data_IF_927093609223
#
_entry.id   IF_927093609223
#
_cell.length_a   1.000
_cell.length_b   1.000
_cell.length_c   1.000
_cell.angle_alpha   90.00
_cell.angle_beta   90.00
_cell.angle_gamma   90.00
#
_symmetry.space_group_name_H-M   'P 1'
#
loop_
_entity.id
_entity.type
_entity.pdbx_description
1 polymer ?
#
# COMPACT_ATOMS: atom_id res chain seq x y z
N UNK A 1 10.48 22.15 19.52
CA UNK A 1 10.54 23.18 18.54
C UNK A 1 10.01 22.96 17.26
N UNK A 2 9.44 23.85 17.49
CA UNK A 2 7.65 23.33 16.03
C UNK A 2 8.20 24.09 14.79
N UNK A 3 7.94 23.41 13.93
CA UNK A 3 8.18 23.82 12.42
C UNK A 3 6.77 23.88 12.02
N UNK A 4 7.04 25.77 11.84
CA UNK A 4 5.64 25.84 10.95
C UNK A 4 6.31 25.82 9.09
N UNK A 5 5.61 24.34 8.73
CA UNK A 5 5.22 24.41 7.42
C UNK A 5 4.79 25.50 6.97
N UNK A 6 5.38 26.67 6.11
CA UNK A 6 4.47 27.53 5.64
C UNK A 6 4.15 26.70 3.80
N UNK A 7 2.88 26.40 3.85
CA UNK A 7 2.05 25.46 2.63
C UNK A 7 1.28 27.38 1.71
N UNK A 8 2.13 27.31 0.65
CA UNK A 8 1.92 28.49 -0.20
C UNK A 8 0.26 27.79 -0.61
N UNK A 9 -0.92 27.82 -0.02
CA UNK A 9 -2.76 27.65 -0.28
C UNK A 9 -2.58 29.12 -1.42
N UNK A 10 -2.79 28.29 -2.48
CA UNK A 10 -3.80 29.48 -3.76
C UNK A 10 -5.18 29.40 -3.00
N UNK A 11 -5.65 30.41 -3.15
CA UNK A 11 -7.38 30.79 -2.60
C UNK A 11 -8.19 30.14 -3.29
N UNK A 12 -9.03 29.40 -3.81
CA UNK A 12 -10.46 30.09 -4.73
C UNK A 12 -11.68 29.52 -3.84
N UNK A 13 -12.10 30.82 -3.80
CA UNK A 13 -13.17 30.87 -2.75
C UNK A 13 -14.58 30.42 -3.62
N UNK A 14 -15.25 29.21 -3.15
CA UNK A 14 -16.56 28.57 -3.83
C UNK A 14 -17.65 29.14 -2.63
N UNK A 15 -18.36 30.35 -3.23
CA UNK A 15 -19.94 30.12 -2.19
C UNK A 15 -20.80 29.16 -1.81
N UNK A 16 -21.15 28.66 -0.64
CA UNK A 16 -22.03 28.18 -0.42
C UNK A 16 -23.27 28.51 -0.16
N UNK A 17 -24.36 28.49 -1.05
CA UNK A 17 -25.77 28.57 -0.67
C UNK A 17 -26.49 28.07 -0.06
N UNK A 18 -26.77 28.21 1.38
CA UNK A 18 -27.89 27.56 1.85
C UNK A 18 -29.31 27.62 1.62
N UNK A 19 -30.13 26.75 1.35
CA UNK A 19 -31.70 26.49 1.31
C UNK A 19 -32.19 25.19 2.55
N UNK A 20 -32.96 25.88 3.33
CA UNK A 20 -33.39 25.39 4.43
C UNK A 20 -34.68 25.27 4.04
N UNK A 21 -35.61 24.12 3.94
CA UNK A 21 -36.71 24.13 3.84
C UNK A 21 -37.55 22.72 5.37
N UNK A 22 -38.40 23.13 5.95
CA UNK A 22 -39.09 22.97 6.82
C UNK A 22 -40.40 22.19 6.27
N UNK A 23 -40.98 20.71 6.89
CA UNK A 23 -42.18 20.97 7.08
C UNK A 23 -42.52 19.58 7.17
N UNK A 24 -43.11 19.54 8.46
CA UNK A 24 -44.51 18.28 8.40
C UNK A 24 -44.83 17.10 8.36
N UNK A 25 -45.04 16.47 9.67
CA UNK A 25 -45.42 15.19 10.14
C UNK A 25 -47.03 15.08 9.34
N UNK A 26 -46.81 13.18 9.25
CA UNK A 26 -48.08 12.32 9.17
C UNK A 26 -47.87 10.83 9.55
N UNK A 27 -48.59 10.68 10.44
CA UNK A 27 -49.11 9.18 10.90
C UNK A 27 -50.09 8.58 10.22
N UNK A 28 -50.11 7.62 9.42
CA UNK A 28 -50.63 6.40 9.72
C UNK A 28 -50.17 5.05 9.39
N UNK A 29 -51.04 4.24 10.13
CA UNK A 29 -50.52 2.49 10.16
C UNK A 29 -51.84 1.93 9.45
N UNK A 30 -51.05 0.99 8.74
CA UNK A 30 -52.06 0.13 8.14
C UNK A 30 -51.27 -1.67 8.40
N UNK A 31 -51.37 -2.56 9.00
CA UNK A 31 -50.93 -4.06 9.02
C UNK A 31 -51.33 -4.63 7.79
N UNK A 32 -50.48 -5.10 6.58
CA UNK A 32 -51.19 -6.37 6.03
C UNK A 32 -49.80 -7.37 5.55
N UNK A 33 -50.22 -8.96 5.93
CA UNK A 33 -49.27 -9.92 5.69
C UNK A 33 -48.96 -10.14 4.41
N UNK A 34 -48.38 -10.62 3.82
CA UNK A 34 -47.46 -10.97 2.83
C UNK A 34 -45.99 -11.76 2.67
N UNK A 35 -46.10 -13.13 2.11
CA UNK A 35 -44.98 -13.85 1.74
C UNK A 35 -43.48 -13.09 1.50
N UNK A 36 -42.32 -13.81 1.99
CA UNK A 36 -41.01 -13.83 1.82
C UNK A 36 -40.25 -14.05 0.56
N UNK A 37 -39.97 -12.77 -0.46
CA UNK A 37 -38.96 -12.81 -1.76
C UNK A 37 -38.00 -12.18 -0.99
N UNK A 38 -37.12 -13.00 -1.55
CA UNK A 38 -35.66 -12.75 -1.14
C UNK A 38 -35.04 -12.07 -2.19
N UNK A 39 -35.32 -10.43 -1.71
CA UNK A 39 -34.50 -9.43 -2.77
C UNK A 39 -32.97 -9.49 -2.46
N UNK A 40 -32.66 -9.59 -4.08
CA UNK A 40 -31.27 -9.55 -3.52
C UNK A 40 -31.07 -8.04 -3.49
N UNK A 41 -30.53 -7.66 -2.69
CA UNK A 41 -29.65 -6.71 -2.30
C UNK A 41 -28.82 -6.26 -3.11
N UNK A 42 -29.64 -5.34 -4.40
CA UNK A 42 -28.89 -4.41 -5.02
C UNK A 42 -28.25 -3.38 -4.29
N UNK A 43 -26.91 -3.60 -3.84
CA UNK A 43 -26.62 -1.94 -3.62
C UNK A 43 -26.37 -1.23 -4.43
N UNK A 44 -26.88 0.35 -4.06
CA UNK A 44 -26.97 1.41 -4.83
C UNK A 44 -25.58 1.89 -4.98
N UNK A 45 -24.74 1.70 -5.79
CA UNK A 45 -23.15 2.35 -5.71
C UNK A 45 -23.56 4.26 -5.51
N UNK A 46 -22.76 4.45 -4.49
CA UNK A 46 -22.97 5.85 -4.29
C UNK A 46 -22.37 6.89 -5.85
N UNK A 47 -22.72 7.88 -5.93
CA UNK A 47 -22.18 8.47 -7.33
C UNK A 47 -21.02 9.04 -7.25
N UNK A 48 -19.62 9.18 -5.77
CA UNK A 48 -18.47 8.84 -5.40
C UNK A 48 -17.92 7.60 -6.17
N UNK A 49 -18.46 6.63 -5.46
CA UNK A 49 -18.06 5.41 -6.08
C UNK A 49 -17.97 5.00 -7.75
N UNK A 50 -19.12 5.57 -8.31
CA UNK A 50 -19.10 5.34 -9.83
C UNK A 50 -17.93 6.55 -10.50
N UNK A 51 -17.95 7.71 -9.44
CA UNK A 51 -16.88 8.59 -10.52
C UNK A 51 -15.24 7.56 -10.07
N UNK A 52 -15.16 7.24 -9.21
CA UNK A 52 -13.77 6.22 -8.81
C UNK A 52 -13.23 5.35 -9.82
N UNK A 53 -14.66 4.87 -9.89
CA UNK A 53 -14.76 3.65 -10.72
C UNK A 53 -14.39 4.19 -12.20
N UNK A 54 -14.46 5.21 -12.85
CA UNK A 54 -14.47 5.01 -13.86
C UNK A 54 -12.78 5.72 -14.44
N UNK A 55 -12.34 6.14 -13.04
CA UNK A 55 -11.19 7.09 -13.38
C UNK A 55 -10.09 6.10 -14.37
N UNK A 56 -9.20 6.24 -14.84
CA UNK A 56 -7.63 5.54 -15.31
C UNK A 56 -6.70 5.60 -14.03
N UNK A 57 -5.80 5.05 -14.20
CA UNK A 57 -4.39 5.04 -13.71
C UNK A 57 -3.88 5.93 -13.54
N UNK A 58 -3.71 6.51 -14.41
CA UNK A 58 -3.39 8.21 -14.51
C UNK A 58 -4.01 9.30 -13.86
N UNK A 59 -5.32 9.14 -13.76
CA UNK A 59 -6.46 10.33 -13.10
C UNK A 59 -6.32 9.65 -11.55
N UNK A 60 -6.20 8.20 -11.17
CA UNK A 60 -6.38 8.00 -9.86
C UNK A 60 -5.16 8.42 -9.17
N UNK A 61 -3.83 8.36 -10.12
CA UNK A 61 -2.79 8.60 -9.22
C UNK A 61 -2.80 10.26 -9.06
N UNK A 62 -3.23 11.35 -9.61
CA UNK A 62 -3.77 12.67 -9.45
C UNK A 62 -4.59 12.90 -8.30
N UNK A 63 -5.62 11.92 -8.27
CA UNK A 63 -6.20 12.32 -7.15
C UNK A 63 -5.57 11.75 -5.73
N UNK A 64 -4.89 10.72 -5.93
CA UNK A 64 -4.07 10.23 -4.56
C UNK A 64 -3.14 11.04 -3.67
N UNK A 65 -2.95 11.94 -4.54
CA UNK A 65 -2.34 13.20 -4.03
C UNK A 65 -1.13 12.35 -3.23
N UNK A 66 -0.16 13.74 -1.94
CA UNK A 66 0.46 13.05 -1.13
C UNK A 66 0.12 11.82 -0.33
N UNK A 67 1.31 10.99 0.27
CA UNK A 67 0.70 9.80 0.77
C UNK A 67 1.97 9.94 2.27
N UNK A 68 1.14 8.98 2.97
CA UNK A 68 2.33 8.43 4.18
C UNK A 68 1.96 7.23 4.73
N UNK A 69 2.94 6.42 4.64
CA UNK A 69 2.85 5.35 5.69
C UNK A 69 2.12 4.61 6.90
N UNK A 70 1.62 4.08 7.04
CA UNK A 70 1.27 3.86 8.53
C UNK A 70 2.39 2.61 9.64
N UNK A 71 3.89 2.95 9.08
CA UNK A 71 4.70 2.34 9.13
C UNK A 71 5.18 1.16 10.90
N UNK A 72 5.89 0.59 10.66
CA UNK A 72 5.75 0.00 12.40
C UNK A 72 5.16 -0.43 13.37
N UNK A 73 3.57 -0.64 12.53
CA UNK A 73 2.91 -1.18 12.94
C UNK A 73 2.14 -2.65 13.05
N UNK A 74 1.32 -2.46 12.33
CA UNK A 74 0.15 -3.82 11.50
C UNK A 74 1.69 -4.61 10.93
N UNK A 75 2.83 -4.23 9.93
CA UNK A 75 3.58 -5.38 9.67
C UNK A 75 4.69 -5.63 10.51
N UNK A 76 4.43 -4.48 12.06
CA UNK A 76 5.44 -5.65 12.98
C UNK A 76 4.98 -6.89 13.28
N UNK A 77 6.29 -7.52 12.93
CA UNK A 77 6.34 -9.03 12.99
C UNK A 77 6.74 -9.80 14.27
N UNK A 78 5.50 -10.63 14.80
CA UNK A 78 5.39 -10.75 15.91
C UNK A 78 4.79 -12.44 16.32
N UNK A 79 4.96 -13.26 14.84
CA UNK A 79 4.45 -14.59 14.36
C UNK A 79 4.80 -16.10 14.93
N UNK A 80 5.66 -15.80 16.27
CA UNK A 80 6.04 -16.63 17.37
C UNK A 80 5.33 -16.23 18.84
N UNK A 81 5.11 -15.37 18.42
CA UNK A 81 4.11 -15.18 19.98
C UNK A 81 2.73 -15.59 19.21
N UNK A 82 2.07 -14.97 18.92
CA UNK A 82 0.92 -15.80 17.74
C UNK A 82 0.62 -17.00 18.11
N UNK A 83 1.73 -18.39 17.32
CA UNK A 83 2.07 -19.03 17.50
C UNK A 83 2.05 -19.93 19.17
N UNK A 84 2.01 -19.32 19.81
CA UNK A 84 2.50 -19.51 21.45
C UNK A 84 0.91 -18.76 21.94
N UNK A 85 -0.09 -18.63 21.64
CA UNK A 85 -1.20 -18.00 22.25
C UNK A 85 -1.56 -16.45 22.44
N UNK A 86 -0.47 -15.86 21.92
CA UNK A 86 -0.95 -14.31 21.89
C UNK A 86 -2.44 -13.97 21.07
N UNK A 87 -2.57 -12.56 20.96
CA UNK A 87 -3.36 -12.44 20.26
C UNK A 87 -2.73 -12.01 18.73
N UNK A 88 -3.39 -12.56 17.96
CA UNK A 88 -2.86 -12.16 16.59
C UNK A 88 -2.33 -10.46 16.15
N UNK A 89 -2.91 -9.61 16.67
CA UNK A 89 -3.15 -8.32 16.97
C UNK A 89 -1.76 -7.83 17.75
N UNK A 90 -0.92 -8.80 18.26
CA UNK A 90 0.07 -8.12 19.45
C UNK A 90 1.53 -7.80 18.72
N UNK A 91 1.24 -7.72 17.10
CA UNK A 91 2.40 -7.07 16.39
C UNK A 91 2.31 -6.01 17.01
N UNK A 92 1.08 -5.28 16.76
CA UNK A 92 1.20 -4.02 15.99
C UNK A 92 1.87 -3.14 16.84
N UNK A 93 2.31 -3.62 18.68
CA UNK A 93 3.10 -2.33 19.12
C UNK A 93 4.50 -2.84 19.17
N UNK A 94 4.88 -3.70 18.73
CA UNK A 94 6.07 -4.24 18.91
C UNK A 94 7.47 -3.57 18.23
N UNK A 95 7.75 -3.27 17.61
CA UNK A 95 8.59 -2.21 16.35
C UNK A 95 8.46 -0.81 17.68
N UNK A 96 7.79 -0.61 18.78
CA UNK A 96 7.62 0.99 18.81
C UNK A 96 6.84 1.34 19.07
N UNK A 97 5.84 1.44 18.11
CA UNK A 97 4.93 2.49 17.62
C UNK A 97 3.79 2.21 18.38
N UNK A 98 2.78 3.40 18.60
CA UNK A 98 1.71 3.02 19.62
C UNK A 98 0.64 2.51 18.63
N UNK A 99 -0.72 1.96 19.45
CA UNK A 99 -1.92 1.06 18.86
C UNK A 99 -1.88 2.55 18.23
N UNK A 100 -2.79 2.00 16.78
CA UNK A 100 -3.12 2.95 15.78
C UNK A 100 -4.66 3.21 16.03
N UNK A 101 -4.75 4.85 16.66
CA UNK A 101 -6.13 4.93 16.57
C UNK A 101 -6.92 5.80 15.20
N UNK A 102 -8.49 5.84 15.12
CA UNK A 102 -9.11 7.00 14.39
C UNK A 102 -8.80 8.11 14.45
N UNK A 103 -7.97 9.09 15.55
CA UNK A 103 -7.07 10.77 15.62
C UNK A 103 -6.29 10.27 14.93
N UNK A 104 -5.65 9.19 14.91
CA UNK A 104 -4.12 9.49 14.36
C UNK A 104 -4.28 9.34 12.68
N UNK A 105 -5.41 8.99 12.16
CA UNK A 105 -5.52 8.82 11.27
C UNK A 105 -6.48 10.19 10.36
N UNK A 106 -6.88 10.36 11.16
CA UNK A 106 -7.90 11.90 10.97
C UNK A 106 -6.15 12.80 11.00
N UNK A 107 -5.72 12.71 12.31
CA UNK A 107 -4.24 13.84 12.00
C UNK A 107 -3.67 13.95 10.69
N UNK A 108 -3.31 12.59 10.62
CA UNK A 108 -2.74 12.59 9.12
C UNK A 108 -3.47 13.13 7.70
N UNK A 109 -4.97 12.89 7.52
CA UNK A 109 -5.44 13.65 6.88
C UNK A 109 -5.60 15.04 6.68
N UNK A 110 -5.82 15.79 8.30
CA UNK A 110 -5.35 17.37 8.47
C UNK A 110 -3.95 17.43 8.30
N UNK A 111 -3.04 16.66 8.32
CA UNK A 111 -1.90 17.41 8.06
C UNK A 111 -1.31 17.72 6.60
N UNK A 112 -3.01 16.84 5.72
CA UNK A 112 -2.73 17.14 4.02
C UNK A 112 -2.16 15.84 3.38
N UNK A 113 -2.42 14.77 4.19
CA UNK A 113 -1.92 13.40 3.25
C UNK A 113 -3.42 12.99 3.01
N UNK A 114 -3.68 12.68 1.46
CA UNK A 114 -4.42 12.41 0.55
C UNK A 114 -4.55 10.37 0.44
N UNK A 115 -3.49 10.04 0.63
CA UNK A 115 -3.27 8.66 0.93
C UNK A 115 -2.92 7.80 2.06
N UNK A 116 -3.31 6.82 2.25
CA UNK A 116 -2.60 5.93 3.40
C UNK A 116 -2.01 4.33 2.81
N UNK A 117 -0.60 4.28 2.91
CA UNK A 117 -0.19 3.07 3.06
C UNK A 117 -0.10 1.96 4.29
N UNK A 118 -0.94 1.27 4.25
CA UNK A 118 -1.22 0.68 5.34
C UNK A 118 -0.37 -1.28 5.52
N UNK A 119 1.00 -1.32 5.85
CA UNK A 119 1.99 -2.37 5.61
C UNK A 119 1.22 -3.30 6.75
N UNK A 120 1.29 -4.42 5.81
CA UNK A 120 0.42 -5.72 6.96
C UNK A 120 1.45 -7.00 6.97
N UNK A 121 1.77 -7.59 7.94
CA UNK A 121 2.27 -8.99 8.05
C UNK A 121 1.04 -9.70 8.63
N UNK A 122 0.48 -10.42 7.55
CA UNK A 122 -0.37 -11.43 7.62
C UNK A 122 -0.47 -12.77 8.55
N UNK A 123 0.90 -13.23 8.31
CA UNK A 123 0.99 -14.35 9.63
C UNK A 123 1.15 -14.33 10.61
N UNK A 124 1.12 -12.88 10.97
CA UNK A 124 1.22 -12.84 12.62
C UNK A 124 -0.08 -13.22 13.03
N UNK A 125 -1.23 -13.63 12.07
CA UNK A 125 -2.53 -14.48 12.21
C UNK A 125 -2.68 -15.96 11.68
N UNK A 126 -1.53 -16.26 11.64
CA UNK A 126 -2.21 -17.56 10.51
C UNK A 126 -0.63 -18.36 11.35
N UNK A 127 -1.02 -19.96 10.85
CA UNK A 127 -0.71 -20.94 11.65
C UNK A 127 0.12 -21.91 10.37
N UNK A 128 0.58 -21.01 9.35
CA UNK A 128 1.13 -21.52 7.98
C UNK A 128 1.91 -22.92 7.85
N UNK A 129 3.10 -23.06 8.79
CA UNK A 129 3.97 -24.19 9.41
C UNK A 129 3.14 -25.29 9.07
N UNK A 130 2.39 -24.90 10.21
CA UNK A 130 1.24 -26.56 9.84
C UNK A 130 0.09 -26.50 8.68
N UNK A 131 0.80 -25.88 7.87
CA UNK A 131 -0.49 -25.85 6.77
C UNK A 131 -1.85 -25.59 6.70
N UNK A 132 -2.27 -24.28 7.96
CA UNK A 132 -3.44 -23.47 8.16
C UNK A 132 -3.15 -21.98 7.63
N UNK A 133 -3.78 -22.01 6.20
CA UNK A 133 -3.12 -20.62 5.69
C UNK A 133 -4.97 -19.56 5.87
N UNK A 134 -5.86 -19.91 6.72
CA UNK A 134 -6.25 -18.96 7.33
C UNK A 134 -6.05 -18.04 8.27
N UNK A 135 -6.23 -16.75 8.03
CA UNK A 135 -6.28 -15.62 8.51
C UNK A 135 -7.01 -15.40 10.07
N UNK A 136 -6.38 -15.18 10.97
CA UNK A 136 -7.33 -15.25 12.08
C UNK A 136 -8.27 -13.75 11.89
N UNK A 137 -9.45 -13.96 12.36
CA UNK A 137 -10.13 -12.95 12.26
C UNK A 137 -10.07 -11.68 13.06
N UNK A 138 -9.39 -11.74 14.38
CA UNK A 138 -9.02 -10.72 14.60
C UNK A 138 -7.83 -10.06 13.94
N UNK A 139 -6.96 -10.35 13.60
CA UNK A 139 -5.84 -9.60 12.57
C UNK A 139 -7.24 -9.05 11.13
N UNK A 140 -7.50 -9.65 10.60
CA UNK A 140 -8.37 -9.46 9.28
C UNK A 140 -9.40 -8.16 10.21
N UNK A 141 -9.90 -8.33 10.82
CA UNK A 141 -11.17 -7.28 11.60
C UNK A 141 -9.91 -6.11 12.09
N UNK A 142 -9.05 -6.12 12.86
CA UNK A 142 -8.26 -5.11 13.07
C UNK A 142 -7.72 -4.22 11.77
N UNK A 143 -7.25 -4.90 10.94
CA UNK A 143 -7.12 -4.12 9.58
C UNK A 143 -8.24 -3.67 8.84
N UNK A 144 -9.50 -4.14 8.92
CA UNK A 144 -10.65 -3.64 8.68
C UNK A 144 -11.39 -2.42 9.17
N UNK A 145 -10.65 -2.47 10.65
CA UNK A 145 -10.94 -1.46 11.57
C UNK A 145 -10.23 0.00 10.50
N UNK A 146 -8.89 -0.26 10.74
CA UNK A 146 -7.86 1.11 10.72
C UNK A 146 -8.34 1.48 8.69
N UNK A 147 -8.68 0.07 8.23
CA UNK A 147 -9.11 0.87 6.42
C UNK A 147 -10.45 1.95 6.70
N UNK A 148 -10.86 1.33 7.61
CA UNK A 148 -12.58 1.89 7.29
C UNK A 148 -11.73 3.52 8.16
N UNK A 149 -11.01 3.35 9.27
CA UNK A 149 -10.98 4.86 9.45
C UNK A 149 -9.87 5.58 8.50
N UNK A 150 -9.62 5.28 7.63
CA UNK A 150 -9.20 5.84 6.66
C UNK A 150 -9.82 6.52 5.42
N UNK A 151 -10.93 5.07 4.78
CA UNK A 151 -11.38 5.73 3.72
C UNK A 151 -13.03 6.85 4.55
N UNK A 152 -13.37 6.62 5.93
CA UNK A 152 -14.05 7.52 6.53
C UNK A 152 -13.40 8.99 6.46
N UNK A 153 -12.41 9.16 6.64
CA UNK A 153 -11.25 10.18 6.64
C UNK A 153 -10.94 10.53 4.78
N UNK A 154 -11.89 10.19 4.48
CA UNK A 154 -11.71 10.54 2.87
C UNK A 154 -10.15 10.34 2.10
N UNK A 155 -9.68 9.39 2.28
CA UNK A 155 -8.56 8.78 2.23
C UNK A 155 -8.48 7.81 0.95
N UNK A 156 -7.32 8.05 -0.05
CA UNK A 156 -7.34 6.47 -0.81
C UNK A 156 -6.06 5.78 0.43
N UNK A 157 -6.61 4.31 -0.03
CA UNK A 157 -6.13 3.28 0.90
C UNK A 157 -5.07 2.34 0.27
N UNK A 158 -3.78 2.23 0.47
CA UNK A 158 -3.24 1.01 -0.03
C UNK A 158 -2.98 0.18 1.21
N UNK A 159 -3.30 -1.94 0.94
CA UNK A 159 -2.93 -2.72 1.70
C UNK A 159 -1.68 -3.69 0.90
N UNK A 160 -1.41 -4.06 1.60
CA UNK A 160 -0.69 -4.99 0.81
C UNK A 160 0.00 -6.60 2.36
N UNK A 161 1.14 -7.26 1.21
CA UNK A 161 1.72 -8.17 2.68
C UNK A 161 3.02 -7.61 2.24
N UNK A 162 3.65 -7.05 3.51
CA UNK A 162 4.97 -6.57 3.85
C UNK A 162 6.14 -7.86 3.82
N UNK A 163 6.89 -7.45 4.35
CA UNK A 163 8.29 -8.37 4.44
C UNK A 163 7.62 -9.32 5.18
N UNK A 164 6.58 -9.68 6.05
CA UNK A 164 6.15 -10.79 6.90
C UNK A 164 7.20 -11.39 7.22
N UNK A 165 8.27 -11.66 8.17
CA UNK A 165 9.08 -12.64 8.53
C UNK A 165 9.64 -13.26 7.36
N UNK A 166 9.96 -13.05 6.31
CA UNK A 166 10.90 -13.44 5.17
C UNK A 166 10.11 -14.65 4.81
N UNK A 167 9.05 -15.02 4.50
CA UNK A 167 8.19 -16.48 3.97
C UNK A 167 8.77 -16.41 2.41
N UNK A 168 8.26 -15.27 2.07
CA UNK A 168 8.69 -14.74 0.47
C UNK A 168 10.05 -15.91 0.27
N UNK A 169 10.75 -15.70 0.42
CA UNK A 169 12.47 -16.72 0.34
C UNK A 169 11.95 -18.55 0.01
N UNK A 170 10.81 -18.69 0.63
CA UNK A 170 9.94 -19.91 -0.08
C UNK A 170 10.35 -20.10 -1.43
N UNK A 171 9.87 -19.05 -2.36
CA UNK A 171 9.91 -18.99 -3.83
C UNK A 171 11.59 -19.59 -4.42
N UNK A 172 12.56 -19.36 -3.88
CA UNK A 172 13.41 -19.12 -4.07
C UNK A 172 14.21 -20.94 -3.70
N UNK A 173 13.43 -21.48 -2.84
CA UNK A 173 14.00 -22.64 -2.28
C UNK A 173 14.22 -23.60 -3.45
N UNK A 174 14.99 -24.57 -3.16
CA UNK A 174 15.53 -25.44 -4.05
C UNK A 174 14.71 -27.32 -4.49
N UNK A 175 13.75 -27.09 -3.58
CA UNK A 175 12.80 -27.60 -3.59
C UNK A 175 11.57 -27.00 -3.98
N UNK A 176 11.11 -27.78 -5.06
CA UNK A 176 9.88 -27.69 -5.90
C UNK A 176 8.60 -27.46 -4.95
N UNK A 177 8.36 -28.72 -3.70
CA UNK A 177 7.37 -28.44 -2.71
C UNK A 177 7.12 -27.20 -1.96
N UNK A 178 8.67 -26.80 -1.74
CA UNK A 178 8.34 -25.50 -0.68
C UNK A 178 7.98 -24.21 -1.59
N UNK A 179 8.61 -24.11 -3.00
CA UNK A 179 7.80 -22.86 -3.80
C UNK A 179 6.18 -23.31 -4.10
N UNK A 180 5.75 -24.58 -4.59
CA UNK A 180 4.37 -24.68 -4.32
C UNK A 180 3.74 -24.49 -3.18
N UNK A 181 3.93 -24.43 -1.88
CA UNK A 181 3.55 -23.87 -1.04
C UNK A 181 3.54 -22.91 -0.63
N UNK A 182 4.57 -21.96 -0.96
CA UNK A 182 4.38 -20.36 -1.13
C UNK A 182 3.29 -20.15 -2.22
N UNK A 183 3.60 -20.56 -3.44
CA UNK A 183 2.14 -19.78 -4.23
C UNK A 183 0.98 -19.97 -3.55
N UNK A 184 0.77 -21.50 -2.85
CA UNK A 184 -0.56 -22.22 -2.67
C UNK A 184 -0.82 -21.20 -1.19
N UNK A 185 -0.46 -20.61 0.00
CA UNK A 185 -0.27 -19.47 1.05
C UNK A 185 -0.68 -18.19 0.43
N UNK A 186 0.19 -17.60 -0.68
CA UNK A 186 -0.06 -15.51 -1.64
C UNK A 186 -1.46 -16.20 -1.70
N UNK A 187 -1.73 -17.69 -2.22
CA UNK A 187 -3.28 -17.08 -3.18
C UNK A 187 -4.11 -17.50 -2.23
N UNK A 188 -4.23 -18.36 -1.29
CA UNK A 188 -4.81 -18.35 0.25
C UNK A 188 -5.25 -17.07 0.93
N UNK A 189 -4.11 -16.78 1.56
CA UNK A 189 -3.79 -14.76 2.07
C UNK A 189 -4.96 -13.98 0.61
N UNK A 190 -4.44 -13.48 -0.35
CA UNK A 190 -5.07 -13.10 -1.31
C UNK A 190 -6.65 -12.92 -1.80
N UNK A 191 -6.93 -14.23 -1.22
CA UNK A 191 -8.52 -14.89 -2.15
C UNK A 191 -9.45 -14.68 -0.09
N UNK A 192 -8.55 -14.42 0.84
CA UNK A 192 -9.18 -14.17 1.73
C UNK A 192 -9.43 -12.77 2.32
N UNK A 193 -8.32 -11.88 1.97
CA UNK A 193 -8.05 -10.86 1.99
C UNK A 193 -9.18 -10.06 0.75
N UNK A 194 -9.43 -10.28 -0.35
CA UNK A 194 -9.78 -9.77 -1.49
C UNK A 194 -11.29 -10.12 -1.37
N UNK A 195 -11.93 -11.40 -0.99
CA UNK A 195 -13.04 -11.79 -0.19
C UNK A 195 -13.48 -10.58 0.35
N UNK A 196 -12.75 -10.76 1.94
CA UNK A 196 -13.38 -9.79 3.06
C UNK A 196 -13.70 -8.65 2.60
N UNK A 197 -12.75 -7.32 1.39
CA UNK A 197 -12.58 -6.52 1.16
C UNK A 197 -13.40 -6.36 0.02
N UNK A 198 -14.53 -7.14 -0.54
CA UNK A 198 -14.70 -7.29 -2.22
C UNK A 198 -16.09 -6.23 -2.33
N UNK A 199 -16.59 -5.71 -1.21
CA UNK A 199 -17.46 -4.26 -1.61
C UNK A 199 -17.16 -2.92 -1.01
N UNK A 200 -15.56 -2.95 -0.36
CA UNK A 200 -15.22 -1.60 -0.38
C UNK A 200 -14.51 -0.18 -1.00
N UNK A 201 -14.88 0.17 -0.59
CA UNK A 201 -14.24 1.36 -1.80
C UNK A 201 -13.50 1.48 -2.99
N UNK A 202 -13.70 1.45 -4.30
CA UNK A 202 -12.46 1.52 -5.03
C UNK A 202 -11.63 2.72 -4.85
N UNK A 203 -11.58 3.40 -3.07
CA UNK A 203 -10.19 3.78 -2.48
C UNK A 203 -9.61 2.93 -1.98
N UNK A 204 -9.88 1.55 -1.61
CA UNK A 204 -9.03 0.70 -1.27
C UNK A 204 -8.08 0.15 -2.15
N UNK A 205 -7.33 0.10 -2.05
CA UNK A 205 -5.90 -0.32 -3.53
C UNK A 205 -5.39 -1.72 -2.98
N UNK A 206 -5.06 -2.97 -3.65
CA UNK A 206 -4.36 -3.84 -3.23
C UNK A 206 -3.03 -3.96 -3.75
N UNK A 207 -2.14 -3.90 -3.22
CA UNK A 207 -0.31 -4.14 -3.20
C UNK A 207 0.04 -5.34 -3.53
N UNK A 208 0.20 -5.38 -4.72
CA UNK A 208 0.86 -7.71 -4.51
C UNK A 208 1.93 -7.54 -4.06
N UNK A 209 2.72 -7.17 -3.74
CA UNK A 209 3.83 -7.03 -2.68
C UNK A 209 4.31 -5.79 -1.74
N UNK A 210 5.37 -6.20 -1.03
CA UNK A 210 6.71 -4.84 -0.56
C UNK A 210 7.70 -5.33 -1.83
N UNK A 211 8.99 -4.86 -0.74
CA UNK A 211 9.78 -4.98 -1.34
C UNK A 211 10.54 -6.56 -1.87
N UNK A 212 9.65 -7.49 -1.75
CA UNK A 212 10.24 -9.21 -1.82
C UNK A 212 10.18 -9.51 -3.39
N UNK A 213 9.50 -8.86 -4.06
CA UNK A 213 9.51 -10.11 -5.36
C UNK A 213 10.82 -9.21 -6.38
N UNK A 214 11.50 -10.27 -6.43
CA UNK A 214 13.37 -9.74 -7.12
C UNK A 214 14.33 -10.80 -6.37
N UNK A 215 15.56 -10.26 -6.03
CA UNK A 215 16.10 -10.90 -5.11
C UNK A 215 16.15 -11.37 -4.33
N UNK A 216 15.16 -10.95 -3.21
CA UNK A 216 14.91 -11.17 -1.81
C UNK A 216 13.68 -12.55 -1.93
N UNK A 217 13.28 -12.82 -3.21
CA UNK A 217 13.21 -14.23 -3.22
C UNK A 217 14.28 -15.90 -2.97
N UNK A 218 15.50 -15.04 -3.17
CA UNK A 218 15.99 -16.05 -2.17
C UNK A 218 16.91 -15.35 -1.11
N UNK A 219 15.61 -15.03 -0.13
CA UNK A 219 16.27 -15.00 1.19
C UNK A 219 16.32 -16.27 1.91
N UNK A 220 17.10 -16.14 2.93
CA UNK A 220 16.94 -17.57 3.93
C UNK A 220 16.33 -17.94 5.54
N UNK A 221 16.05 -16.49 6.00
CA UNK A 221 15.20 -16.46 6.84
C UNK A 221 14.03 -17.35 7.46
N UNK A 222 12.82 -18.43 6.03
CA UNK A 222 12.16 -19.18 6.69
C UNK A 222 13.10 -20.35 6.05
N UNK A 223 14.18 -20.49 5.00
CA UNK A 223 13.86 -21.88 4.78
C UNK A 223 15.73 -22.06 5.15
N UNK A 224 16.29 -21.36 5.88
CA UNK A 224 17.41 -21.39 6.77
C UNK A 224 18.54 -21.47 5.41
N UNK A 225 18.32 -21.68 4.31
CA UNK A 225 19.58 -21.46 3.30
C UNK A 225 19.01 -20.34 1.95
N UNK A 226 20.05 -19.89 1.60
CA UNK A 226 19.57 -18.94 0.55
C UNK A 226 19.13 -19.56 -0.60
N UNK A 227 17.99 -19.29 -1.72
CA UNK A 227 17.13 -19.53 -2.60
C UNK A 227 18.53 -20.14 -3.81
N UNK A 228 18.18 -20.32 -4.57
CA UNK A 228 18.58 -21.15 -5.85
C UNK A 228 18.01 -20.48 -7.19
N UNK A 229 17.61 -19.05 -7.04
CA UNK A 229 16.99 -18.68 -8.74
C UNK A 229 18.19 -17.81 -9.25
N UNK A 230 18.58 -18.32 -10.19
CA UNK A 230 19.06 -16.97 -11.04
C UNK A 230 18.52 -15.69 -10.94
N UNK A 231 19.51 -14.45 -11.44
CA UNK A 231 18.49 -13.47 -11.40
C UNK A 231 17.65 -13.44 -12.61
N UNK A 232 17.57 -14.04 -13.79
CA UNK A 232 16.65 -14.23 -15.03
C UNK A 232 15.34 -14.63 -14.14
N UNK A 233 15.45 -15.94 -12.85
CA UNK A 233 14.72 -16.80 -12.89
C UNK A 233 13.77 -15.66 -11.78
N UNK A 234 14.75 -15.05 -10.90
CA UNK A 234 13.86 -13.68 -10.07
C UNK A 234 12.91 -13.04 -10.56
N UNK A 235 13.60 -12.69 -12.04
CA UNK A 235 12.70 -11.74 -12.61
C UNK A 235 11.37 -12.21 -12.97
N UNK A 236 12.07 -13.89 -13.73
CA UNK A 236 10.54 -14.61 -14.14
C UNK A 236 9.11 -14.84 -13.18
N UNK A 237 9.99 -15.26 -12.01
CA UNK A 237 9.29 -15.45 -10.87
C UNK A 237 8.10 -14.04 -10.77
N UNK A 238 9.07 -13.21 -10.28
CA UNK A 238 8.28 -11.84 -9.93
C UNK A 238 7.36 -11.50 -10.79
N UNK A 239 7.58 -11.91 -11.87
CA UNK A 239 6.33 -11.22 -13.17
C UNK A 239 5.06 -12.47 -13.50
N UNK A 240 5.50 -13.77 -12.71
CA UNK A 240 4.63 -14.71 -12.37
C UNK A 240 4.02 -14.42 -11.36
N UNK A 241 3.85 -14.40 -10.04
CA UNK A 241 3.67 -13.47 -8.77
C UNK A 241 2.38 -12.74 -8.94
N UNK A 242 3.15 -11.27 -9.88
CA UNK A 242 1.88 -10.13 -9.75
C UNK A 242 1.39 -10.73 -11.32
N UNK A 243 1.08 -11.55 -12.32
CA UNK A 243 0.34 -12.07 -12.97
C UNK A 243 -0.20 -12.81 -12.49
N UNK A 244 -0.51 -13.49 -11.25
CA UNK A 244 -0.93 -15.05 -10.27
C UNK A 244 -1.91 -14.00 -9.46
N UNK A 245 -1.33 -12.84 -9.18
CA UNK A 245 -2.21 -11.50 -8.27
C UNK A 245 -3.47 -11.21 -8.51
N UNK A 246 -3.06 -10.90 -9.93
CA UNK A 246 -3.83 -9.86 -10.64
C UNK A 246 -5.54 -10.95 -11.31
N UNK A 247 -5.21 -11.85 -11.78
CA UNK A 247 -5.81 -13.05 -12.04
C UNK A 247 -6.68 -13.25 -11.17
N UNK A 248 -6.12 -13.69 -10.10
CA UNK A 248 -6.92 -13.98 -8.52
C UNK A 248 -7.87 -12.85 -8.33
N UNK A 249 -7.16 -11.24 -7.73
CA UNK A 249 -8.15 -10.36 -7.47
C UNK A 249 -9.72 -10.53 -8.43
N UNK A 250 -9.34 -10.34 -9.86
CA UNK A 250 -10.00 -10.24 -10.67
C UNK A 250 -11.12 -11.46 -11.16
N UNK A 251 -10.77 -12.39 -10.25
CA UNK A 251 -11.95 -14.06 -10.71
C UNK A 251 -12.71 -13.63 -8.93
N UNK A 252 -12.49 -13.08 -8.22
CA UNK A 252 -13.02 -13.07 -7.21
C UNK A 252 -14.72 -12.41 -7.18
N UNK A 253 -14.27 -11.38 -8.59
CA UNK A 253 -15.80 -10.46 -8.28
C UNK A 253 -15.93 -9.31 -7.64
N UNK A 254 -17.52 -8.70 -7.63
CA UNK A 254 -17.60 -7.59 -7.07
C UNK A 254 -16.73 -6.31 -7.19
N UNK A 255 -16.27 -5.58 -6.61
CA UNK A 255 -15.76 -4.66 -6.43
C UNK A 255 -14.18 -4.54 -7.02
N UNK A 256 -13.95 -6.11 -6.93
CA UNK A 256 -12.78 -6.69 -7.27
C UNK A 256 -12.26 -6.85 -8.77
N UNK A 257 -13.88 -6.92 -9.73
CA UNK A 257 -13.57 -7.26 -11.11
C UNK A 257 -12.61 -5.72 -11.68
N UNK A 258 -12.30 -4.76 -10.70
CA UNK A 258 -12.06 -3.23 -11.90
C UNK A 258 -11.36 -2.46 -10.78
N UNK A 259 -11.27 -2.68 -9.30
CA UNK A 259 -10.92 -2.07 -8.30
C UNK A 259 -8.64 -1.75 -8.96
N UNK A 260 -8.44 -0.92 -8.32
CA UNK A 260 -7.38 -0.58 -8.96
C UNK A 260 -5.96 -1.40 -8.49
N UNK A 261 -5.23 -1.95 -8.76
CA UNK A 261 -3.87 -3.03 -8.19
C UNK A 261 -2.68 -2.28 -8.57
N UNK A 262 -1.99 -1.90 -7.67
CA UNK A 262 -0.61 -1.60 -7.37
C UNK A 262 0.10 -2.89 -7.37
N UNK A 263 1.02 -2.88 -8.49
CA UNK A 263 1.94 -4.13 -8.92
C UNK A 263 3.12 -3.89 -8.57
N UNK A 264 3.91 -4.53 -7.49
CA UNK A 264 5.57 -4.23 -6.48
C UNK A 264 6.50 -4.73 -8.03
N UNK A 265 7.40 -3.39 -8.58
CA UNK A 265 8.35 -3.25 -9.21
C UNK A 265 9.28 -4.80 -8.80
N UNK A 266 10.14 -5.29 -9.16
CA UNK A 266 11.33 -5.69 -8.84
C UNK A 266 12.26 -5.20 -7.50
N UNK A 267 12.67 -5.80 -6.36
CA UNK A 267 12.93 -5.09 -5.32
C UNK A 267 11.97 -3.65 -5.21
N UNK A 268 11.62 -3.55 -5.83
CA UNK A 268 10.55 -1.78 -5.59
C UNK A 268 11.90 -1.09 -6.19
N UNK A 269 12.97 -1.77 -6.96
CA UNK A 269 13.75 -0.44 -7.13
C UNK A 269 14.10 -0.27 -8.58
N UNK A 270 14.13 1.61 -8.58
CA UNK A 270 13.67 2.09 -10.18
C UNK A 270 14.54 1.50 -11.31
N UNK A 271 15.73 1.16 -10.71
CA UNK A 271 16.45 0.63 -12.17
C UNK A 271 16.08 -0.51 -12.76
N UNK A 272 15.92 -1.38 -11.60
CA UNK A 272 16.17 -2.71 -11.86
C UNK A 272 14.84 -3.17 -12.34
N UNK A 273 13.17 -2.47 -11.64
CA UNK A 273 11.73 -2.39 -12.48
C UNK A 273 11.83 -2.04 -13.77
N UNK A 274 12.80 -0.91 -14.14
CA UNK A 274 13.39 -0.37 -15.86
C UNK A 274 13.78 -1.41 -16.60
N UNK A 275 14.49 -2.47 -15.87
CA UNK A 275 14.75 -3.19 -16.96
C UNK A 275 13.46 -4.20 -17.92
N UNK A 276 14.37 -4.61 -18.73
CA UNK A 276 12.71 -5.38 -19.94
C UNK A 276 12.55 -6.62 -19.97
N UNK A 277 13.36 -6.95 -18.30
CA UNK A 277 12.72 -8.08 -18.11
C UNK A 277 12.19 -7.89 -17.20
N UNK A 278 11.49 -7.15 -16.32
CA UNK A 278 10.50 -6.81 -15.79
C UNK A 278 8.87 -6.35 -16.54
N UNK A 279 7.95 -6.92 -16.38
CA UNK A 279 7.34 -6.66 -17.24
C UNK A 279 5.42 -6.74 -16.10
N UNK A 280 4.67 -5.77 -16.32
CA UNK A 280 3.60 -5.41 -16.08
C UNK A 280 2.58 -6.71 -16.37
N UNK A 281 1.56 -7.15 -15.54
CA UNK A 281 0.67 -8.20 -15.64
C UNK A 281 -0.33 -7.60 -16.82
N UNK A 282 -0.37 -8.70 -17.70
CA UNK A 282 -2.17 -8.42 -18.28
C UNK A 282 -3.32 -7.93 -17.27
N UNK A 283 -4.16 -7.74 -17.38
CA UNK A 283 -5.21 -7.40 -16.78
C UNK A 283 -6.55 -7.34 -17.62
N UNK A 284 -7.57 -7.37 -17.05
CA UNK A 284 -9.01 -7.86 -18.00
C UNK A 284 -9.89 -6.56 -17.69
N UNK A 285 -9.56 -5.97 -16.33
CA UNK A 285 -10.00 -4.32 -16.09
C UNK A 285 -9.32 -3.43 -17.16
N UNK A 286 -9.44 -2.16 -17.85
CA UNK A 286 -8.59 -1.78 -18.23
C UNK A 286 -8.11 -0.43 -17.71
N UNK A 287 -7.23 -0.20 -18.04
CA UNK A 287 -6.31 1.16 -17.21
C UNK A 287 -6.70 1.11 -15.47
N UNK A 288 -6.73 -0.10 -15.22
CA UNK A 288 -6.92 -0.46 -13.16
C UNK A 288 -5.13 -0.87 -12.55
N UNK A 289 -4.31 -0.99 -13.98
CA UNK A 289 -3.07 -1.17 -12.71
C UNK A 289 -2.72 -0.17 -12.69
N UNK A 290 -1.42 0.07 -11.17
CA UNK A 290 -0.55 0.57 -10.85
C UNK A 290 0.73 0.25 -10.99
N UNK A 291 2.20 1.15 -10.98
CA UNK A 291 3.21 0.21 -10.89
C UNK A 291 3.75 0.91 -9.07
N UNK A 292 4.03 0.02 -7.86
CA UNK A 292 4.95 0.47 -6.93
C UNK A 292 6.10 0.38 -7.04
N UNK A 293 7.31 0.98 -6.44
CA UNK A 293 8.65 1.55 -6.46
C UNK A 293 9.11 2.31 -5.09
N UNK A 294 9.90 1.78 -4.57
CA UNK A 294 10.71 2.99 -3.20
C UNK A 294 11.55 3.59 -3.78
N UNK A 295 11.98 4.64 -3.35
CA UNK A 295 13.09 5.74 -3.20
C UNK A 295 14.41 6.07 -1.88
N UNK A 296 15.02 5.26 -2.06
CA UNK A 296 15.74 5.36 -0.74
C UNK A 296 17.27 5.31 -1.19
N UNK A 297 17.33 6.38 -2.19
CA UNK A 297 19.00 6.55 -3.31
C UNK A 297 19.80 7.96 -2.92
N UNK A 298 20.56 7.75 -2.89
CA UNK A 298 21.86 7.06 -2.42
C UNK A 298 21.59 5.95 -0.82
N UNK A 299 21.37 5.40 -0.81
CA UNK A 299 20.96 4.01 0.34
C UNK A 299 22.24 5.08 1.55
N UNK A 300 23.29 5.42 1.17
CA UNK A 300 24.52 5.71 2.22
C UNK A 300 23.61 7.48 2.88
N UNK A 301 22.86 7.99 2.07
CA UNK A 301 22.55 9.40 3.03
C UNK A 301 20.83 8.72 3.43
N UNK A 302 20.32 7.94 2.68
CA UNK A 302 19.13 8.06 3.45
C UNK A 302 19.07 6.89 4.26
N UNK A 303 19.37 6.11 4.22
CA UNK A 303 19.59 4.43 5.39
C UNK A 303 20.38 4.27 5.97
N UNK A 304 21.61 4.99 6.06
CA UNK A 304 23.35 5.04 7.09
C UNK A 304 23.01 6.66 7.49
N UNK A 305 24.35 6.40 7.96
CA UNK A 305 24.88 7.59 8.95
C UNK A 305 26.34 7.76 7.73
N UNK A 306 26.34 6.81 6.77
CA UNK A 306 28.03 6.90 5.99
C UNK A 306 27.83 8.46 5.15
N UNK A 307 26.74 8.82 4.67
CA UNK A 307 26.87 10.43 4.22
C UNK A 307 25.82 11.41 4.55
N UNK A 308 26.13 12.38 4.66
CA UNK A 308 25.55 13.16 5.73
C UNK A 308 24.74 14.69 4.97
N UNK A 309 25.35 14.51 3.77
CA UNK A 309 25.11 16.17 2.64
C UNK A 309 24.57 15.20 1.42
N UNK A 310 23.42 16.02 1.26
CA UNK A 310 22.73 16.08 -0.32
C UNK A 310 22.90 17.21 -0.94
N UNK A 311 22.83 17.05 -2.16
CA UNK A 311 22.58 18.29 -3.12
C UNK A 311 24.05 19.34 -3.73
N UNK A 312 24.60 17.93 -3.91
CA UNK A 312 25.64 18.79 -5.20
C UNK A 312 24.62 18.45 -6.38
N UNK A 313 25.45 18.82 -7.55
CA UNK A 313 24.79 18.86 -9.06
C UNK A 313 24.58 17.55 -9.59
N UNK A 314 25.52 16.28 -9.10
CA UNK A 314 25.37 14.95 -9.21
C UNK A 314 24.17 14.10 -8.89
N UNK A 315 23.90 14.74 -7.27
CA UNK A 315 22.70 13.99 -6.70
C UNK A 315 21.68 14.64 -7.09
N UNK A 316 21.21 15.90 -7.92
CA UNK A 316 19.86 16.08 -8.31
C UNK A 316 20.17 15.07 -9.90
N UNK A 317 21.32 15.53 -10.71
CA UNK A 317 21.45 14.46 -11.82
C UNK A 317 20.94 13.11 -12.09
N UNK A 318 20.92 12.25 -10.27
CA UNK A 318 21.08 11.50 -10.12
C UNK A 318 19.42 10.87 -9.95
N UNK A 319 19.12 11.50 -8.81
CA UNK A 319 17.73 11.99 -8.73
C UNK A 319 16.35 11.67 -10.03
N UNK A 320 16.45 13.12 -10.30
CA UNK A 320 15.93 13.12 -11.61
C UNK A 320 16.41 12.24 -12.99
N UNK A 321 17.20 11.88 -13.29
CA UNK A 321 17.01 10.61 -14.14
C UNK A 321 16.64 9.31 -14.03
N UNK A 322 16.44 9.32 -12.32
CA UNK A 322 15.96 7.66 -11.84
C UNK A 322 14.44 7.78 -11.86
N UNK A 323 13.96 9.19 -11.55
CA UNK A 323 12.12 9.60 -12.11
C UNK A 323 11.89 9.59 -13.33
N UNK A 324 12.92 10.37 -14.39
CA UNK A 324 12.82 10.16 -15.63
C UNK A 324 12.17 8.66 -16.45
N UNK A 325 13.44 7.91 -15.94
CA UNK A 325 13.25 6.45 -16.40
C UNK A 325 12.13 5.51 -16.18
N UNK A 326 11.07 6.51 -15.17
CA UNK A 326 10.07 5.87 -14.74
C UNK A 326 8.65 5.81 -15.71
N UNK A 327 8.80 7.25 -16.55
CA UNK A 327 7.96 7.74 -17.88
C UNK A 327 7.36 6.52 -18.52
N UNK A 328 8.66 5.42 -18.86
CA UNK A 328 8.23 4.66 -19.60
C UNK A 328 6.78 3.79 -19.43
N UNK A 329 6.87 3.85 -18.01
CA UNK A 329 5.21 3.10 -17.36
C UNK A 329 4.19 3.92 -17.84
N UNK A 330 4.33 5.10 -17.17
CA UNK A 330 3.42 6.61 -17.19
C UNK A 330 2.69 6.87 -18.90
N UNK A 331 3.78 6.19 -20.23
CA UNK A 331 3.59 6.46 -21.45
C UNK A 331 3.18 5.32 -22.21
N UNK A 332 3.09 3.83 -20.90
CA UNK A 332 2.20 3.36 -21.11
C UNK A 332 0.25 3.07 -20.60
N UNK A 333 0.36 4.00 -19.81
CA UNK A 333 -0.78 4.27 -19.02
C UNK A 333 -0.51 3.85 -17.50
N UNK A 334 -0.03 3.65 -17.29
CA UNK A 334 0.28 2.77 -15.94
C UNK A 334 1.02 4.10 -14.81
N UNK A 335 -0.12 4.78 -14.08
CA UNK A 335 -0.01 5.21 -12.60
C UNK A 335 1.46 4.99 -11.93
N UNK A 336 2.21 5.87 -11.45
CA UNK A 336 3.43 5.22 -10.85
C UNK A 336 2.89 5.51 -8.82
N UNK A 337 3.45 4.71 -8.16
CA UNK A 337 3.12 5.20 -6.89
C UNK A 337 4.77 5.22 -6.16
N UNK A 338 5.42 5.77 -5.44
CA UNK A 338 6.31 5.89 -4.85
C UNK A 338 6.47 5.46 -3.43
N UNK A 339 6.20 4.36 -3.25
CA UNK A 339 5.28 3.60 -2.32
C UNK A 339 5.93 3.85 -1.30
N UNK A 340 7.24 4.30 -1.13
CA UNK A 340 8.21 4.37 -0.25
C UNK A 340 9.33 5.30 -0.09
N UNK A 341 9.49 6.39 0.60
CA UNK A 341 10.88 7.54 0.61
C UNK A 341 10.94 8.12 2.22
N UNK A 342 11.97 7.96 2.60
CA UNK A 342 12.88 8.57 3.46
C UNK A 342 14.70 9.51 3.33
N UNK A 343 14.67 9.68 4.92
CA UNK A 343 15.88 9.98 4.98
C UNK A 343 16.17 9.97 6.70
N UNK A 344 16.87 8.62 7.05
CA UNK A 344 16.88 8.58 8.55
C UNK A 344 17.27 9.67 8.85
N UNK A 345 17.02 9.72 10.25
CA UNK A 345 17.85 10.96 11.45
C UNK A 345 19.10 10.20 11.71
N UNK A 346 19.81 11.39 12.00
CA UNK A 346 21.30 10.90 12.86
C UNK A 346 20.94 11.63 13.98
N UNK A 347 21.47 10.58 14.78
CA UNK A 347 21.59 10.81 16.30
C UNK A 347 20.49 11.29 16.90
N UNK A 348 19.32 11.34 16.44
CA UNK A 348 18.01 11.95 16.29
C UNK A 348 17.75 12.94 16.17
N UNK A 349 18.58 13.59 14.76
CA UNK A 349 18.37 15.20 14.60
C UNK A 349 18.35 14.52 13.02
N UNK A 350 18.04 15.87 12.29
CA UNK A 350 17.88 15.89 10.63
C UNK A 350 19.01 16.46 10.40
N UNK A 351 19.66 15.37 9.55
CA UNK A 351 20.93 15.38 8.29
C UNK A 351 20.88 16.77 7.68
N UNK A 352 21.79 17.21 6.97
CA UNK A 352 21.90 18.81 6.51
C UNK A 352 21.33 17.97 4.92
N UNK A 353 20.64 19.30 4.06
CA UNK A 353 20.03 19.34 3.03
C UNK A 353 19.31 18.08 2.84
N UNK A 354 18.05 17.27 3.79
CA UNK A 354 17.25 16.87 3.70
C UNK A 354 16.14 17.18 3.41
N UNK A 355 15.72 18.82 3.62
CA UNK A 355 15.09 19.60 2.77
C UNK A 355 15.06 19.45 1.14
N UNK A 356 16.29 19.94 0.85
CA UNK A 356 16.37 19.65 -0.86
C UNK A 356 16.27 18.59 -1.12
N UNK A 357 16.85 17.44 -0.60
CA UNK A 357 16.43 15.89 -1.17
C UNK A 357 14.88 15.60 -1.43
N UNK A 358 13.85 16.11 -0.24
CA UNK A 358 12.44 16.06 -0.23
C UNK A 358 11.58 17.07 -1.22
N UNK A 359 12.50 18.08 -1.11
CA UNK A 359 11.83 19.23 -2.13
C UNK A 359 12.09 18.46 -4.26
N UNK A 360 13.58 18.38 -4.71
CA UNK A 360 13.43 17.64 -5.27
C UNK A 360 12.55 16.71 -5.98
N UNK A 361 12.79 15.99 -4.73
CA UNK A 361 11.97 14.24 -4.89
C UNK A 361 10.40 14.64 -5.48
N UNK A 362 9.82 15.54 -4.84
CA UNK A 362 8.46 15.99 -4.58
C UNK A 362 8.48 16.69 -6.01
N UNK A 363 9.12 17.40 -6.26
CA UNK A 363 9.12 18.27 -7.62
C UNK A 363 9.01 17.28 -8.89
N UNK A 364 9.84 15.68 -8.86
CA UNK A 364 9.87 15.24 -9.98
C UNK A 364 8.54 14.45 -9.60
N UNK A 365 7.95 14.21 -8.90
CA UNK A 365 6.33 13.37 -8.37
C UNK A 365 5.76 14.37 -9.35
N UNK A 366 5.89 15.23 -8.71
CA UNK A 366 4.60 16.74 -9.59
C UNK A 366 5.12 16.74 -11.15
N UNK A 367 6.00 17.10 -11.52
CA UNK A 367 6.82 17.08 -12.95
C UNK A 367 5.93 15.72 -13.55
N UNK A 368 6.00 14.63 -13.13
CA UNK A 368 6.01 13.17 -13.59
C UNK A 368 4.72 12.33 -13.55
N UNK A 369 3.51 13.44 -12.62
CA UNK A 369 2.41 12.75 -12.23
C UNK A 369 2.57 11.34 -11.25
N UNK A 370 3.31 11.15 -10.56
CA UNK A 370 3.42 10.28 -9.66
C UNK A 370 3.22 10.70 -8.19
N UNK A 371 2.73 9.22 -7.37
CA UNK A 371 2.18 9.34 -6.10
C UNK A 371 3.12 9.04 -4.70
N UNK A 372 4.25 10.50 -4.46
CA UNK A 372 5.18 9.60 -3.58
C UNK A 372 4.21 9.76 -1.57
N UNK A 373 4.97 8.47 -1.32
CA UNK A 373 4.48 8.15 0.04
C UNK A 373 5.41 7.73 0.98
N UNK A 374 5.54 8.71 1.71
CA UNK A 374 6.47 9.10 3.05
C UNK A 374 6.41 8.05 4.02
N UNK A 375 7.52 7.20 4.32
CA UNK A 375 8.37 6.27 5.07
C UNK A 375 7.98 6.95 6.48
N UNK A 376 7.16 6.42 7.11
CA UNK A 376 7.29 7.25 8.47
C UNK A 376 7.34 6.20 9.51
N UNK A 377 8.12 6.15 10.29
CA UNK A 377 9.00 5.00 11.78
C UNK A 377 8.73 6.05 13.05
N UNK A 378 8.01 6.92 12.97
CA UNK A 378 8.05 8.17 13.69
C UNK A 378 9.52 8.98 13.96
N UNK A 379 10.19 8.84 12.89
CA UNK A 379 11.46 9.70 12.94
C UNK A 379 11.02 11.15 12.17
N UNK A 380 9.86 11.53 11.93
CA UNK A 380 9.72 12.75 10.67
C UNK A 380 8.09 12.94 11.77
N UNK A 381 7.02 12.19 11.80
CA UNK A 381 6.15 12.43 11.56
C UNK A 381 5.91 12.06 13.25
N UNK A 382 5.45 12.82 14.50
CA UNK A 382 4.80 11.96 15.63
C UNK A 382 3.47 11.45 15.81
N UNK A 383 3.11 10.40 15.87
CA UNK A 383 1.80 10.02 15.62
C UNK A 383 1.61 9.97 17.00
N UNK A 384 0.86 11.07 17.49
CA UNK A 384 0.75 12.24 19.09
C UNK A 384 -0.77 11.73 19.06
N UNK A 385 -1.37 11.12 19.58
CA UNK A 385 -2.64 11.06 20.44
C UNK A 385 -3.14 12.37 21.27
#
# INVERSE_FOLDING_TARGET
MEINFILNAGISAVLSAMLALTGCSGKTASNSSGTSEAASAETTESAADTEENNMTSLEVIRAMGNGINLSNTLEAYNHQAYINGSSATSGEIVWGQPRTTQEMIQGMKAAGFDTIRIPIAWTNGMNYESGDYTIDSALMDRVDEVVTWALDADMYVIINDHWDGGWWGMFGSAEQKTRDKAMEMYKAMWTQIGGHFADRSYKLIFESANEELGDKLNDKEITGSSGVLSENECYETTNEINSKFVKLIRSLGGRNADRFLLIAGYNTDITKTCDDRFQMPEDTADSKLLLSVHYYTPWDYCGTDGVTQWGSPQDYDEQNGLFEKLSKFSEQGYGVVIGEYAVMLKNGGIKQDTDKFYDNLLDNCDLYDYCPVLWDCSNFYKRIT
#
